data_IF_642083146489
#
_entry.id   IF_642083146489
#
_cell.length_a   1.000
_cell.length_b   1.000
_cell.length_c   1.000
_cell.angle_alpha   90.00
_cell.angle_beta   90.00
_cell.angle_gamma   90.00
#
_symmetry.space_group_name_H-M   'P 1'
#
loop_
_entity.id
_entity.type
_entity.pdbx_description
1 polymer ?
#
# COMPACT_ATOMS: atom_id res chain seq x y z
N UNK A 1 29.00 11.25 -4.20
CA UNK A 1 29.06 10.85 -2.86
C UNK A 1 27.26 11.10 -2.77
N UNK A 2 27.09 12.21 -2.36
CA UNK A 2 25.56 13.17 -2.22
C UNK A 2 25.08 12.05 -2.56
N UNK A 3 24.74 11.95 -4.15
CA UNK A 3 23.42 11.16 -4.85
C UNK A 3 23.20 10.00 -4.79
N UNK A 4 24.49 9.40 -4.42
CA UNK A 4 24.27 7.71 -3.73
C UNK A 4 24.01 7.51 -2.42
N UNK A 5 24.28 8.51 -1.61
CA UNK A 5 23.35 8.05 -0.18
C UNK A 5 22.01 8.47 -0.68
N UNK A 6 21.38 9.48 -0.88
CA UNK A 6 19.77 9.84 -1.46
C UNK A 6 19.21 8.94 -2.14
N UNK A 7 19.64 8.50 -3.04
CA UNK A 7 19.23 7.57 -3.75
C UNK A 7 18.53 5.84 -3.19
N UNK A 8 20.20 5.40 -2.28
CA UNK A 8 19.99 4.24 -1.21
C UNK A 8 18.38 4.84 -0.47
N UNK A 9 18.40 5.69 -0.10
CA UNK A 9 17.10 6.29 0.98
C UNK A 9 15.67 6.21 0.31
N UNK A 10 15.93 6.84 -0.63
CA UNK A 10 15.44 6.56 -2.21
C UNK A 10 14.21 4.93 -2.07
N UNK A 11 15.57 4.13 -2.62
CA UNK A 11 15.16 2.97 -2.84
C UNK A 11 14.54 2.39 -1.65
N UNK A 12 14.93 2.61 -0.41
CA UNK A 12 14.30 1.55 1.49
C UNK A 12 12.82 2.14 0.79
N UNK A 13 12.80 3.18 0.88
CA UNK A 13 11.84 4.00 1.01
C UNK A 13 10.97 3.68 0.35
N UNK A 14 11.03 3.28 -1.04
CA UNK A 14 9.84 2.79 -1.81
C UNK A 14 9.94 1.55 -1.94
N UNK A 15 10.58 0.80 -1.52
CA UNK A 15 10.42 -0.59 -1.17
C UNK A 15 9.65 -0.44 -0.12
N UNK A 16 9.89 0.03 1.23
CA UNK A 16 8.68 -0.27 1.89
C UNK A 16 7.21 0.24 2.18
N UNK A 17 7.26 1.34 1.16
CA UNK A 17 5.73 2.12 0.66
C UNK A 17 5.33 0.89 -0.16
N UNK A 18 5.77 -0.06 -1.00
CA UNK A 18 5.52 -1.10 -1.57
C UNK A 18 4.80 -1.91 -0.97
N UNK A 19 6.04 -2.65 -0.08
CA UNK A 19 5.68 -4.11 0.85
C UNK A 19 4.21 -3.26 1.51
N UNK A 20 3.71 -1.89 2.18
CA UNK A 20 2.92 -1.73 2.88
C UNK A 20 1.42 -1.78 2.00
N UNK A 21 2.11 -0.84 0.70
CA UNK A 21 0.31 -1.30 -0.51
C UNK A 21 0.11 -2.67 -0.52
N UNK A 22 1.06 -3.57 -0.90
CA UNK A 22 1.24 -4.64 -1.07
C UNK A 22 0.27 -5.60 0.04
N UNK A 23 0.80 -5.37 1.16
CA UNK A 23 0.23 -5.78 2.49
C UNK A 23 -1.61 -5.58 2.51
N UNK A 24 -1.68 -4.63 1.75
CA UNK A 24 -2.77 -3.77 2.09
C UNK A 24 -3.53 -4.41 1.12
N UNK A 25 -3.61 -4.52 -0.02
CA UNK A 25 -3.98 -4.84 -0.89
C UNK A 25 -4.52 -6.72 -0.62
N UNK A 26 -3.28 -7.40 -0.49
CA UNK A 26 -2.69 -8.83 0.06
C UNK A 26 -3.90 -9.71 1.09
N UNK A 27 -3.99 -8.22 2.54
CA UNK A 27 -4.94 -8.91 3.24
C UNK A 27 -6.34 -8.31 2.77
N UNK A 28 -6.89 -7.50 1.95
CA UNK A 28 -8.10 -7.81 1.31
C UNK A 28 -8.32 -9.18 0.37
N UNK A 29 -7.65 -9.36 0.09
CA UNK A 29 -6.99 -10.51 -1.28
C UNK A 29 -7.78 -11.71 -0.29
N UNK A 30 -6.67 -11.94 0.70
CA UNK A 30 -7.18 -12.78 1.85
C UNK A 30 -8.49 -13.23 2.43
N UNK A 31 -9.13 -11.95 2.95
CA UNK A 31 -10.32 -11.33 3.46
C UNK A 31 -11.28 -12.16 2.38
N UNK A 32 -11.45 -11.81 1.38
CA UNK A 32 -12.19 -12.21 0.21
C UNK A 32 -12.38 -13.96 -0.09
N UNK A 33 -11.03 -14.53 -0.15
CA UNK A 33 -11.23 -15.59 -0.57
C UNK A 33 -11.36 -16.56 1.02
N UNK A 34 -11.20 -16.32 1.93
CA UNK A 34 -11.66 -17.02 3.34
C UNK A 34 -12.92 -16.41 3.48
N UNK A 35 -13.47 -15.32 3.04
CA UNK A 35 -15.16 -14.83 3.23
C UNK A 35 -15.58 -15.60 2.10
N UNK A 36 -15.13 -15.99 1.22
CA UNK A 36 -16.13 -17.01 0.02
C UNK A 36 -16.11 -18.43 0.32
N UNK A 37 -15.33 -18.54 1.08
CA UNK A 37 -15.52 -20.09 1.86
C UNK A 37 -16.32 -20.12 2.66
N UNK A 38 -17.29 -19.39 2.94
CA UNK A 38 -18.07 -19.33 4.11
C UNK A 38 -20.06 -19.17 3.89
N UNK A 39 -20.82 -19.68 4.54
CA UNK A 39 -22.17 -19.62 4.49
C UNK A 39 -22.53 -18.10 4.70
N UNK A 40 -23.15 -17.18 4.13
CA UNK A 40 -23.59 -15.38 4.55
C UNK A 40 -22.07 -14.83 5.11
N UNK A 41 -20.86 -15.52 4.33
CA UNK A 41 -19.97 -14.40 3.40
C UNK A 41 -19.41 -13.35 3.32
N UNK A 42 -21.04 -12.79 2.37
CA UNK A 42 -21.13 -11.73 1.25
C UNK A 42 -20.96 -10.42 1.56
N UNK A 43 -21.63 -10.06 2.85
CA UNK A 43 -20.86 -8.98 3.56
C UNK A 43 -19.34 -8.56 3.46
N UNK A 44 -18.56 -9.41 3.92
CA UNK A 44 -17.04 -9.43 3.93
C UNK A 44 -16.68 -8.99 2.93
N UNK A 45 -17.24 -9.91 1.78
CA UNK A 45 -16.62 -9.69 0.22
C UNK A 45 -17.20 -7.84 -0.56
N UNK A 46 -18.00 -8.12 0.07
CA UNK A 46 -18.78 -6.57 -0.32
C UNK A 46 -17.96 -5.16 0.39
N UNK A 47 -17.99 -5.48 1.49
CA UNK A 47 -16.46 -4.46 2.57
C UNK A 47 -15.12 -4.37 2.18
N UNK A 48 -14.81 -5.76 1.83
CA UNK A 48 -13.04 -5.59 1.34
C UNK A 48 -13.39 -5.30 -0.44
N UNK A 49 -14.37 -4.99 -1.22
CA UNK A 49 -14.27 -4.82 -2.33
C UNK A 49 -13.91 -3.24 -2.70
N UNK A 50 -15.50 -2.45 -1.64
CA UNK A 50 -15.14 -1.42 -1.21
C UNK A 50 -13.84 -0.72 -1.43
N UNK A 51 -12.87 -1.10 -0.78
CA UNK A 51 -11.71 -1.01 -0.09
C UNK A 51 -10.41 -1.01 -0.69
N UNK A 52 -10.74 -2.24 -2.25
CA UNK A 52 -10.13 -2.20 -3.04
C UNK A 52 -9.46 -1.12 -4.29
N UNK A 53 -10.26 -0.40 -4.43
CA UNK A 53 -9.66 0.87 -5.12
C UNK A 53 -8.66 1.77 -4.24
N UNK A 54 -8.90 1.88 -2.67
CA UNK A 54 -7.89 2.34 -1.98
C UNK A 54 -6.71 1.46 -1.98
N UNK A 55 -6.73 0.49 -2.01
CA UNK A 55 -5.43 -0.33 -2.02
C UNK A 55 -4.75 -0.35 -3.53
N UNK A 56 -5.69 -0.65 -4.14
CA UNK A 56 -4.89 -0.03 -5.73
C UNK A 56 -4.22 1.39 -5.76
N UNK A 57 -4.80 2.51 -5.48
CA UNK A 57 -4.32 4.02 -5.07
C UNK A 57 -2.73 3.82 -4.03
N UNK A 58 -2.95 2.82 -3.42
CA UNK A 58 -1.66 2.96 -2.35
C UNK A 58 -0.60 1.82 -2.51
N UNK A 59 -0.55 0.77 -3.88
CA UNK A 59 0.44 0.31 -4.35
C UNK A 59 0.42 0.56 -5.78
N UNK A 60 -0.21 1.26 -6.19
CA UNK A 60 0.25 2.00 -7.66
C UNK A 60 0.79 3.26 -7.64
N UNK A 61 0.72 4.22 -6.33
CA UNK A 61 1.51 5.60 -6.04
C UNK A 61 2.91 5.02 -5.92
N UNK A 62 2.90 3.65 -5.20
CA UNK A 62 4.23 3.19 -4.51
C UNK A 62 5.02 2.49 -5.09
N UNK A 63 4.41 2.08 -6.32
CA UNK A 63 5.34 1.61 -7.94
C UNK A 63 5.72 2.49 -8.50
N UNK A 64 5.11 4.09 -8.65
CA UNK A 64 5.37 5.03 -9.19
C UNK A 64 6.60 5.64 -8.74
N UNK A 65 6.61 5.81 -7.19
CA UNK A 65 7.60 6.15 -6.81
C UNK A 65 8.83 5.20 -6.45
N UNK A 66 8.54 4.25 -6.93
CA UNK A 66 10.14 3.51 -7.03
C UNK A 66 10.56 3.61 -8.77
N UNK A 67 9.57 3.72 -9.54
CA UNK A 67 9.87 3.57 -10.93
C UNK A 67 10.67 5.18 -10.87
N UNK A 68 10.37 5.97 -10.33
CA UNK A 68 10.87 7.91 -10.03
C UNK A 68 12.47 7.37 -9.62
N UNK A 69 12.87 6.51 -8.78
CA UNK A 69 13.89 6.31 -8.06
C UNK A 69 14.98 5.52 -8.67
N UNK A 70 14.55 5.32 -10.16
CA UNK A 70 15.23 4.42 -10.85
C UNK A 70 16.24 5.30 -11.78
N UNK A 71 15.59 6.46 -11.64
CA UNK A 71 16.09 7.57 -12.51
C UNK A 71 17.34 8.46 -12.37
N UNK A 72 18.03 7.64 -11.76
CA UNK A 72 19.22 8.73 -10.78
C UNK A 72 19.88 9.82 -10.61
N UNK A 73 18.57 10.40 -9.83
CA UNK A 73 18.60 11.95 -10.15
C UNK A 73 18.26 12.25 -8.63
N UNK A 74 19.14 13.13 -8.04
CA UNK A 74 18.61 14.36 -6.76
C UNK A 74 17.91 14.48 -6.39
N UNK A 75 17.01 15.45 -7.55
CA UNK A 75 15.44 15.49 -7.24
C UNK A 75 14.50 15.00 -7.58
N UNK A 76 14.33 13.82 -8.28
CA UNK A 76 13.57 12.08 -8.42
C UNK A 76 13.79 12.08 -7.66
N UNK A 77 14.94 11.60 -6.49
CA UNK A 77 14.92 10.71 -5.25
C UNK A 77 14.31 10.89 -4.25
N UNK A 78 14.42 12.80 -4.16
CA UNK A 78 13.82 13.65 -3.06
C UNK A 78 12.28 13.59 -3.26
N UNK A 79 11.84 13.77 -4.82
CA UNK A 79 10.19 13.03 -5.16
C UNK A 79 9.60 11.66 -4.74
N UNK A 80 10.29 10.81 -5.02
CA UNK A 80 10.16 9.82 -4.86
C UNK A 80 10.33 9.27 -3.40
N UNK A 81 10.99 9.80 -2.37
CA UNK A 81 10.68 9.74 -1.34
C UNK A 81 9.39 10.65 -0.37
N UNK A 82 9.14 11.83 -0.80
CA UNK A 82 8.18 11.86 -0.45
C UNK A 82 6.81 10.99 -0.96
N UNK A 83 6.79 10.95 -2.31
CA UNK A 83 5.55 10.26 -2.78
C UNK A 83 5.44 8.63 -2.19
N UNK A 84 6.88 7.79 -2.33
CA UNK A 84 5.98 6.55 -1.24
C UNK A 84 6.60 6.87 -0.24
N UNK A 85 6.53 7.64 0.80
CA UNK A 85 6.52 7.70 2.18
C UNK A 85 5.24 8.24 2.57
N UNK A 86 4.30 9.03 1.51
CA UNK A 86 3.31 9.15 1.73
C UNK A 86 2.14 8.02 1.61
N UNK A 87 2.36 7.36 0.36
CA UNK A 87 1.89 6.75 0.11
C UNK A 87 1.74 5.15 0.83
N UNK A 88 3.25 4.66 0.80
CA UNK A 88 3.70 3.95 3.04
C UNK A 88 2.70 4.00 3.65
N UNK A 89 2.75 5.28 4.32
CA UNK A 89 1.63 5.31 5.81
C UNK A 89 0.69 5.61 5.55
N UNK A 90 0.17 6.13 3.81
CA UNK A 90 -1.36 5.88 3.94
C UNK A 90 -1.85 4.16 3.77
N UNK A 91 -1.08 3.49 3.15
CA UNK A 91 -1.48 2.27 3.11
C UNK A 91 -1.53 1.19 4.45
N UNK A 92 -0.55 1.77 5.23
CA UNK A 92 -0.62 1.42 6.52
C UNK A 92 -1.71 1.80 7.16
N UNK A 93 -2.33 3.12 7.31
CA UNK A 93 -2.97 3.52 8.08
C UNK A 93 -4.57 3.09 7.27
N UNK A 94 -4.56 2.44 6.34
CA UNK A 94 -5.82 1.89 5.60
C UNK A 94 -6.01 0.66 5.82
N UNK A 95 -4.83 0.20 5.71
CA UNK A 95 -4.55 -1.06 6.56
C UNK A 95 -5.14 -1.44 7.92
N UNK A 96 -4.78 -1.04 8.65
CA UNK A 96 -5.16 -0.41 9.93
C UNK A 96 -6.71 -0.19 10.25
N UNK A 97 -7.24 0.35 9.30
CA UNK A 97 -8.40 0.97 9.03
C UNK A 97 -9.36 -0.06 8.63
N UNK A 98 -8.84 -0.85 7.91
CA UNK A 98 -9.61 -1.82 7.51
C UNK A 98 -9.63 -3.50 8.57
N UNK A 99 -8.64 -3.56 9.43
CA UNK A 99 -8.58 -4.39 10.10
C UNK A 99 -9.71 -4.28 11.59
N UNK A 100 -9.26 -2.69 12.23
CA UNK A 100 -10.02 -2.61 12.98
C UNK A 100 -11.58 -2.93 12.72
N UNK A 101 -12.24 -2.10 11.71
CA UNK A 101 -13.85 -2.31 11.18
C UNK A 101 -13.83 -3.60 11.09
N UNK A 102 -13.27 -4.14 10.46
CA UNK A 102 -13.41 -5.57 9.85
C UNK A 102 -13.87 -6.57 11.60
N UNK A 103 -12.76 -6.39 12.27
CA UNK A 103 -12.71 -7.22 13.50
C UNK A 103 -13.66 -6.47 14.50
N UNK A 104 -14.07 -5.06 14.27
CA UNK A 104 -14.96 -4.69 15.30
C UNK A 104 -16.55 -4.75 14.61
N UNK A 105 -17.09 -5.54 13.57
CA UNK A 105 -18.04 -5.79 13.36
C UNK A 105 -18.45 -4.33 11.98
N UNK A 106 -18.34 -3.93 12.09
CA UNK A 106 -18.28 -2.85 10.86
C UNK A 106 -17.82 -2.72 9.46
N UNK A 107 -18.61 -3.53 8.82
CA UNK A 107 -18.04 -4.51 8.09
C UNK A 107 -19.46 -4.59 6.77
#
# INVERSE_FOLDING_TARGET
MVSAVVGLVALVVTLVALVAGAGHAGYLGMLMSAAKKRAGGQPAIDFARKRLPAAGVGAGVALLALLISTGESVPGDIFAILLGGGAGAYSVKALQSTQQKFRGGQY
#
